data_IF_223194113374
#
_entry.id   IF_223194113374
#
_cell.length_a   1.000
_cell.length_b   1.000
_cell.length_c   1.000
_cell.angle_alpha   90.00
_cell.angle_beta   90.00
_cell.angle_gamma   90.00
#
_symmetry.space_group_name_H-M   'P 1'
#
loop_
_entity.id
_entity.type
_entity.pdbx_description
1 polymer ?
#
# COMPACT_ATOMS: atom_id res chain seq x y z
N UNK A 1 -31.42 53.11 13.09
CA UNK A 1 -30.25 52.63 12.91
C UNK A 1 -30.65 51.07 12.25
N UNK A 2 -30.34 50.25 11.33
CA UNK A 2 -31.27 49.69 10.88
C UNK A 2 -29.81 48.49 10.09
N UNK A 3 -29.58 47.60 11.27
CA UNK A 3 -28.66 46.37 11.06
C UNK A 3 -29.03 45.43 9.06
N UNK A 4 -27.75 45.92 8.91
CA UNK A 4 -27.65 45.31 7.46
C UNK A 4 -27.11 43.60 7.33
N UNK A 5 -27.52 42.77 7.97
CA UNK A 5 -27.57 41.29 8.08
C UNK A 5 -27.61 41.10 6.55
N UNK A 6 -26.06 41.22 5.90
CA UNK A 6 -25.73 40.50 4.64
C UNK A 6 -26.23 38.69 4.59
N UNK A 7 -26.86 38.23 3.84
CA UNK A 7 -27.07 36.86 3.73
C UNK A 7 -25.81 36.07 3.14
N UNK A 8 -25.81 35.20 3.85
CA UNK A 8 -24.92 33.99 3.42
C UNK A 8 -25.08 33.28 2.41
N UNK A 9 -25.86 33.61 1.22
CA UNK A 9 -26.38 32.58 0.19
C UNK A 9 -25.50 32.59 -0.83
N UNK A 10 -24.23 32.53 -0.71
CA UNK A 10 -22.72 32.57 -2.10
C UNK A 10 -21.71 31.44 -1.96
N UNK A 11 -22.02 30.12 -0.56
CA UNK A 11 -20.99 29.50 -1.05
C UNK A 11 -21.86 28.12 -1.45
N UNK A 12 -21.84 27.97 -2.99
CA UNK A 12 -22.01 26.62 -3.44
C UNK A 12 -22.08 26.71 -5.02
N UNK A 13 -20.73 26.71 -5.54
CA UNK A 13 -20.33 26.17 -6.60
C UNK A 13 -19.03 25.42 -6.39
N UNK A 14 -18.87 24.43 -5.51
CA UNK A 14 -18.00 23.31 -5.56
C UNK A 14 -18.06 23.06 -6.95
N UNK A 15 -17.27 23.64 -8.06
CA UNK A 15 -17.13 23.03 -9.21
C UNK A 15 -17.27 21.64 -9.30
N UNK A 16 -17.92 21.08 -10.47
CA UNK A 16 -17.63 19.60 -10.70
C UNK A 16 -16.32 20.13 -11.49
N UNK A 17 -15.14 19.12 -11.15
CA UNK A 17 -14.13 19.06 -11.74
C UNK A 17 -14.72 17.82 -12.87
N UNK A 18 -14.61 18.63 -14.14
CA UNK A 18 -15.09 18.04 -15.23
C UNK A 18 -13.59 16.82 -15.51
N UNK A 19 -13.79 15.41 -15.05
CA UNK A 19 -12.49 14.86 -15.67
C UNK A 19 -12.54 14.83 -16.84
N UNK A 20 -11.25 15.86 -17.53
CA UNK A 20 -10.81 15.82 -18.29
C UNK A 20 -10.83 14.47 -19.61
N UNK A 21 -11.80 14.04 -20.48
CA UNK A 21 -11.36 12.94 -21.10
C UNK A 21 -9.72 12.65 -21.60
N UNK A 22 -9.37 11.02 -21.01
CA UNK A 22 -8.23 11.33 -21.22
C UNK A 22 -7.53 11.60 -23.14
N UNK A 23 -6.76 12.28 -23.07
CA UNK A 23 -6.40 12.84 -24.96
C UNK A 23 -5.96 11.44 -25.56
N UNK A 24 -4.90 10.36 -24.85
CA UNK A 24 -4.32 9.18 -25.15
C UNK A 24 -5.25 7.86 -25.07
N UNK A 25 -5.91 7.48 -25.79
CA UNK A 25 -6.54 6.17 -26.15
C UNK A 25 -6.23 5.43 -25.12
N UNK A 26 -4.71 5.14 -24.99
CA UNK A 26 -3.90 4.24 -24.07
C UNK A 26 -4.29 4.72 -22.10
N UNK A 27 -4.23 6.20 -22.33
CA UNK A 27 -4.60 6.33 -21.05
C UNK A 27 -5.98 6.46 -20.50
N UNK A 28 -6.86 6.70 -21.34
CA UNK A 28 -8.29 6.39 -21.30
C UNK A 28 -8.51 4.50 -20.77
N UNK A 29 -8.10 3.90 -21.77
CA UNK A 29 -7.98 2.44 -21.12
C UNK A 29 -7.66 2.29 -19.67
N UNK A 30 -6.52 2.55 -19.44
CA UNK A 30 -6.01 2.34 -18.12
C UNK A 30 -7.09 3.09 -17.29
N UNK A 31 -7.21 4.10 -17.12
CA UNK A 31 -8.54 4.66 -16.21
C UNK A 31 -9.88 4.07 -16.23
N UNK A 32 -10.24 3.26 -17.55
CA UNK A 32 -11.18 2.34 -17.44
C UNK A 32 -10.93 1.21 -16.31
N UNK A 33 -9.85 0.41 -16.59
CA UNK A 33 -9.56 -0.78 -16.30
C UNK A 33 -9.26 -0.43 -14.58
N UNK A 34 -8.54 0.71 -13.93
CA UNK A 34 -8.87 1.62 -12.53
C UNK A 34 -10.26 1.87 -12.16
N UNK A 35 -10.85 2.18 -13.06
CA UNK A 35 -12.59 1.79 -12.28
C UNK A 35 -13.44 0.49 -12.67
N UNK A 36 -13.15 -0.22 -13.06
CA UNK A 36 -13.56 -1.40 -12.67
C UNK A 36 -13.09 -2.49 -12.04
N UNK A 37 -11.59 -1.91 -11.53
CA UNK A 37 -11.00 -2.62 -9.96
C UNK A 37 -11.66 -1.92 -9.03
N UNK A 38 -12.59 -0.36 -8.87
CA UNK A 38 -12.86 0.19 -7.87
C UNK A 38 -14.09 -0.47 -7.61
N UNK A 39 -15.08 -0.72 -8.50
CA UNK A 39 -16.10 -1.83 -9.00
C UNK A 39 -16.34 -2.85 -8.65
N UNK A 40 -15.15 -3.61 -8.29
CA UNK A 40 -14.61 -5.27 -7.82
C UNK A 40 -15.19 -5.86 -9.37
N UNK A 41 -14.89 -5.16 -10.42
CA UNK A 41 -15.33 -6.11 -11.66
C UNK A 41 -13.71 -6.63 -12.57
N UNK A 42 -13.16 -7.41 -11.65
CA UNK A 42 -11.83 -7.74 -11.70
C UNK A 42 -11.68 -8.34 -13.06
N UNK A 43 -12.49 -9.12 -13.99
CA UNK A 43 -12.58 -9.53 -15.38
C UNK A 43 -12.38 -8.49 -16.33
N UNK A 44 -12.92 -7.79 -16.05
CA UNK A 44 -12.84 -6.31 -16.87
C UNK A 44 -11.52 -5.87 -16.78
N UNK A 45 -11.50 -5.09 -15.52
CA UNK A 45 -10.09 -4.73 -14.83
C UNK A 45 -9.13 -5.22 -15.36
N UNK A 46 -8.97 -6.82 -15.58
CA UNK A 46 -7.61 -7.11 -16.12
C UNK A 46 -7.68 -7.43 -17.55
N UNK A 47 -8.67 -7.08 -18.23
CA UNK A 47 -8.52 -6.54 -19.86
C UNK A 47 -7.85 -5.82 -19.73
N UNK A 48 -8.91 -4.63 -19.07
CA UNK A 48 -8.43 -3.26 -19.69
C UNK A 48 -7.15 -3.16 -19.57
N UNK A 49 -6.31 -3.37 -17.92
CA UNK A 49 -5.19 -3.08 -17.42
C UNK A 49 -4.01 -3.39 -18.56
N UNK A 50 -4.52 -4.69 -19.07
CA UNK A 50 -2.98 -5.42 -19.91
C UNK A 50 -3.26 -5.27 -21.50
N UNK A 51 -4.63 -4.83 -21.77
CA UNK A 51 -4.18 -3.89 -23.12
C UNK A 51 -3.46 -2.86 -22.77
N UNK A 52 -3.58 -2.06 -21.94
CA UNK A 52 -3.13 -0.60 -21.60
C UNK A 52 -1.36 -1.13 -21.29
N UNK A 53 -1.21 -1.91 -20.85
CA UNK A 53 0.55 -2.54 -20.22
C UNK A 53 0.50 -2.50 -21.88
N UNK A 54 0.47 -3.57 -22.28
CA UNK A 54 0.73 -3.91 -23.77
C UNK A 54 1.15 -2.71 -24.61
N UNK A 55 0.09 -1.48 -25.05
CA UNK A 55 0.08 -0.10 -25.39
C UNK A 55 1.50 0.38 -24.91
N UNK A 56 1.63 0.92 -23.61
CA UNK A 56 2.79 1.39 -23.07
C UNK A 56 3.97 0.51 -23.17
N UNK A 57 4.04 -0.93 -23.58
CA UNK A 57 5.22 -1.54 -23.51
C UNK A 57 5.80 -1.32 -25.12
N UNK A 58 4.90 -1.40 -26.26
CA UNK A 58 5.17 -0.96 -27.55
C UNK A 58 5.43 0.77 -27.15
N UNK A 59 5.08 1.43 -26.77
CA UNK A 59 5.54 3.01 -26.54
C UNK A 59 6.64 3.47 -25.92
N UNK A 60 7.23 2.35 -24.93
CA UNK A 60 8.23 2.00 -24.43
C UNK A 60 8.53 3.43 -22.86
N UNK A 61 6.75 3.48 -22.49
CA UNK A 61 6.34 4.53 -21.59
C UNK A 61 6.51 3.19 -20.19
N UNK A 62 7.71 3.69 -19.76
CA UNK A 62 7.77 3.16 -18.53
C UNK A 62 7.02 3.21 -17.37
N UNK A 63 6.63 4.96 -17.62
CA UNK A 63 5.63 5.49 -16.18
C UNK A 63 4.00 4.65 -16.53
N UNK A 64 3.71 4.57 -17.76
CA UNK A 64 2.66 3.83 -18.00
C UNK A 64 2.67 2.08 -17.80
N UNK A 65 3.42 1.61 -17.90
CA UNK A 65 4.00 0.41 -17.82
C UNK A 65 4.19 0.00 -16.17
N UNK A 66 5.04 0.62 -15.46
CA UNK A 66 4.72 1.04 -13.95
C UNK A 66 3.41 0.61 -13.42
N UNK A 67 2.77 1.62 -14.17
CA UNK A 67 1.27 2.03 -13.28
C UNK A 67 0.49 0.49 -13.62
N UNK A 68 0.16 0.56 -14.68
CA UNK A 68 -0.67 -0.66 -15.17
C UNK A 68 0.06 -1.81 -14.45
N UNK A 69 1.17 -2.41 -14.16
CA UNK A 69 1.93 -3.58 -13.88
C UNK A 69 0.95 -3.55 -12.35
N UNK A 70 1.22 -2.53 -11.43
CA UNK A 70 0.96 -1.98 -10.00
C UNK A 70 -0.52 -2.34 -10.06
N UNK A 71 -1.46 -1.95 -10.91
CA UNK A 71 -3.15 -1.81 -10.89
C UNK A 71 -3.25 -3.70 -10.91
N UNK A 72 -2.50 -4.34 -11.97
CA UNK A 72 -2.49 -5.50 -12.33
C UNK A 72 -2.42 -6.44 -10.92
N UNK A 73 -1.47 -6.03 -10.81
CA UNK A 73 -1.29 -6.43 -9.44
C UNK A 73 -2.26 -6.28 -8.62
N UNK A 74 -2.74 -5.29 -8.25
CA UNK A 74 -3.93 -5.36 -7.45
C UNK A 74 -5.22 -6.49 -7.93
N UNK A 75 -5.30 -6.50 -9.10
CA UNK A 75 -6.50 -6.89 -9.87
C UNK A 75 -6.27 -8.63 -9.37
N UNK A 76 -4.96 -9.51 -9.65
CA UNK A 76 -4.47 -10.81 -9.03
C UNK A 76 -4.60 -10.76 -7.69
N UNK A 77 -4.09 -9.67 -6.90
CA UNK A 77 -3.88 -9.89 -5.37
C UNK A 77 -5.55 -10.21 -4.79
N UNK A 78 -6.83 -8.93 -5.63
CA UNK A 78 -8.38 -9.44 -4.93
C UNK A 78 -8.40 -10.87 -5.67
N UNK A 79 -7.94 -11.64 -7.06
CA UNK A 79 -8.54 -12.43 -7.23
C UNK A 79 -7.79 -13.68 -6.51
N UNK A 80 -7.24 -13.43 -4.85
CA UNK A 80 -5.99 -14.32 -5.05
C UNK A 80 -5.07 -15.67 -5.52
N UNK A 81 -4.70 -14.60 -6.95
CA UNK A 81 -3.74 -14.91 -7.60
C UNK A 81 -2.40 -14.55 -7.32
N UNK A 82 -1.66 -14.95 -5.99
CA UNK A 82 -0.66 -14.60 -5.56
C UNK A 82 0.62 -14.48 -5.96
N UNK A 83 0.79 -15.40 -7.12
CA UNK A 83 1.86 -15.71 -7.68
C UNK A 83 2.05 -14.50 -9.19
N UNK A 84 0.93 -14.37 -9.63
CA UNK A 84 0.93 -13.16 -10.97
C UNK A 84 0.59 -12.39 -10.20
N UNK A 85 0.17 -11.63 -8.88
CA UNK A 85 0.26 -10.22 -8.61
C UNK A 85 1.93 -10.04 -7.87
N UNK A 86 2.80 -11.25 -7.58
CA UNK A 86 4.03 -10.98 -7.65
C UNK A 86 4.78 -10.78 -8.58
N UNK A 87 4.75 -11.15 -9.72
CA UNK A 87 5.47 -10.96 -10.43
C UNK A 87 4.95 -9.44 -11.16
N UNK A 88 3.38 -8.84 -11.61
CA UNK A 88 3.26 -7.46 -11.62
C UNK A 88 3.85 -6.58 -10.74
N UNK A 89 3.75 -6.90 -9.44
CA UNK A 89 4.98 -5.57 -8.24
C UNK A 89 5.81 -5.64 -8.52
N UNK A 90 6.81 -7.03 -8.69
CA UNK A 90 8.32 -6.88 -9.39
C UNK A 90 8.36 -5.84 -10.68
N UNK A 91 7.45 -6.47 -11.52
CA UNK A 91 7.76 -5.63 -12.57
C UNK A 91 7.67 -4.22 -12.40
N UNK A 92 6.91 -3.08 -11.68
CA UNK A 92 6.43 -2.07 -10.84
C UNK A 92 7.53 -1.87 -10.02
N UNK A 93 7.97 -2.63 -9.62
CA UNK A 93 8.83 -2.04 -8.24
C UNK A 93 10.33 -1.74 -8.75
N UNK A 94 10.84 -2.72 -10.34
CA UNK A 94 11.89 -2.48 -11.11
C UNK A 94 12.04 -1.20 -11.47
N UNK A 95 10.88 -0.83 -12.31
CA UNK A 95 10.98 0.64 -13.20
C UNK A 95 11.00 1.71 -11.72
N UNK A 96 10.41 1.62 -10.80
CA UNK A 96 9.87 2.58 -9.19
C UNK A 96 11.54 2.98 -9.55
N UNK A 97 12.39 1.47 -9.23
CA UNK A 97 13.97 1.54 -8.61
C UNK A 97 14.75 2.47 -9.42
N UNK A 98 14.63 2.31 -10.72
CA UNK A 98 15.19 2.77 -11.53
C UNK A 98 15.05 4.14 -11.79
N UNK A 99 13.79 4.75 -11.55
CA UNK A 99 13.77 6.19 -11.60
C UNK A 99 13.77 6.75 -10.23
N UNK A 100 14.40 6.10 -9.12
CA UNK A 100 14.37 6.29 -7.74
C UNK A 100 13.18 6.97 -7.50
N UNK A 101 12.11 6.81 -7.30
CA UNK A 101 10.37 7.21 -7.04
C UNK A 101 10.44 6.04 -5.64
N UNK A 102 11.02 6.83 -4.75
CA UNK A 102 11.18 6.13 -3.54
C UNK A 102 9.43 6.31 -2.84
N UNK A 103 8.85 7.07 -2.65
CA UNK A 103 7.29 6.88 -2.53
C UNK A 103 6.54 5.71 -3.32
N UNK A 104 6.86 5.51 -4.59
CA UNK A 104 6.25 4.33 -5.37
C UNK A 104 6.57 2.54 -5.01
N UNK A 105 8.22 3.08 -4.55
CA UNK A 105 8.92 1.95 -3.83
C UNK A 105 8.19 1.61 -2.58
N UNK A 106 8.42 2.52 -2.08
CA UNK A 106 7.83 1.53 -0.70
C UNK A 106 6.27 1.04 -0.84
N UNK A 107 5.43 1.99 -1.32
CA UNK A 107 3.95 1.28 -1.60
C UNK A 107 3.94 0.32 -2.30
N UNK A 108 4.54 -0.14 -3.41
CA UNK A 108 5.06 -1.21 -3.98
C UNK A 108 5.58 -2.74 -3.12
N UNK A 109 6.41 -2.30 -2.40
CA UNK A 109 7.02 -3.37 -1.28
C UNK A 109 6.55 -3.85 -0.60
N UNK A 110 5.24 -2.73 -0.11
CA UNK A 110 4.28 -2.89 1.18
C UNK A 110 3.26 -4.35 0.70
N UNK A 111 2.74 -3.98 -0.92
CA UNK A 111 2.04 -4.82 -1.85
C UNK A 111 2.77 -6.28 -1.93
N UNK A 112 4.39 -6.19 -1.65
CA UNK A 112 4.90 -8.11 -2.40
C UNK A 112 5.01 -8.30 -1.16
N UNK A 113 5.17 -7.64 0.21
CA UNK A 113 5.03 -8.15 1.69
C UNK A 113 3.87 -9.14 2.15
N UNK A 114 2.84 -8.55 1.54
CA UNK A 114 1.67 -8.71 1.70
C UNK A 114 1.34 -10.18 1.07
N UNK A 115 1.36 -10.17 -0.53
CA UNK A 115 1.60 -11.28 -1.42
C UNK A 115 2.81 -12.81 -1.04
N UNK A 116 3.59 -12.17 -0.44
CA UNK A 116 4.47 -12.99 0.16
C UNK A 116 4.78 -13.80 1.16
N UNK A 117 3.62 -13.19 2.06
CA UNK A 117 2.85 -13.74 3.55
C UNK A 117 1.93 -14.21 2.98
N UNK A 118 1.21 -14.18 2.03
CA UNK A 118 -0.06 -15.21 1.15
C UNK A 118 0.69 -16.00 0.97
N UNK A 119 1.71 -16.35 0.65
CA UNK A 119 2.67 -17.07 -0.59
C UNK A 119 3.13 -18.09 0.82
N UNK A 120 3.37 -17.97 2.06
CA UNK A 120 4.06 -18.48 2.59
C UNK A 120 5.38 -18.27 3.07
N UNK A 121 6.30 -17.04 1.73
CA UNK A 121 7.62 -16.33 1.46
C UNK A 121 7.99 -15.96 2.76
N UNK A 122 8.00 -16.20 4.10
CA UNK A 122 7.74 -15.33 5.06
C UNK A 122 9.40 -14.73 5.67
N UNK A 123 10.34 -15.79 5.10
CA UNK A 123 11.31 -14.66 5.45
C UNK A 123 12.04 -13.67 4.51
N UNK A 124 11.56 -13.88 3.18
CA UNK A 124 11.91 -13.08 2.30
C UNK A 124 10.26 -11.60 2.59
N UNK A 125 9.30 -12.22 2.79
CA UNK A 125 8.12 -11.05 3.68
C UNK A 125 9.09 -10.25 4.35
N UNK A 126 9.53 -10.61 5.76
CA UNK A 126 10.32 -10.24 6.94
C UNK A 126 11.67 -9.41 5.84
N UNK A 127 12.62 -9.73 5.23
CA UNK A 127 13.71 -9.02 4.43
C UNK A 127 13.08 -7.55 3.38
N UNK A 128 11.76 -7.84 3.33
CA UNK A 128 11.23 -6.49 2.41
C UNK A 128 10.77 -5.54 3.63
N UNK A 129 10.20 -6.14 4.52
CA UNK A 129 10.24 -5.57 5.89
C UNK A 129 11.05 -4.09 6.51
N UNK A 130 12.30 -5.23 6.66
CA UNK A 130 13.09 -4.41 7.27
C UNK A 130 13.65 -3.30 6.27
N UNK A 131 13.96 -3.74 5.02
CA UNK A 131 14.23 -2.36 4.19
C UNK A 131 12.98 -1.25 4.11
N UNK A 132 11.54 -1.30 4.57
CA UNK A 132 10.59 -0.80 4.68
C UNK A 132 11.12 0.31 6.33
N UNK A 133 11.33 -0.84 6.74
CA UNK A 133 11.53 -0.44 8.69
C UNK A 133 13.22 0.59 8.48
N UNK A 134 13.67 0.33 7.60
CA UNK A 134 15.09 0.93 7.83
C UNK A 134 14.90 2.40 7.00
N UNK A 135 14.08 2.29 5.67
CA UNK A 135 13.65 4.14 5.49
C UNK A 135 12.90 4.87 6.11
N UNK A 136 11.57 4.07 7.22
CA UNK A 136 11.36 5.17 8.07
C UNK A 136 11.81 5.54 8.93
N UNK A 137 12.57 4.74 9.69
CA UNK A 137 14.04 5.19 10.57
C UNK A 137 14.74 6.18 10.09
N UNK A 138 15.18 6.14 8.82
CA UNK A 138 16.17 7.04 8.63
C UNK A 138 15.24 8.62 8.12
N UNK A 139 14.09 8.38 7.69
CA UNK A 139 13.21 9.85 7.43
C UNK A 139 12.46 10.47 9.02
N UNK A 140 12.49 9.40 9.99
CA UNK A 140 12.25 9.84 11.28
C UNK A 140 10.91 9.89 11.05
N UNK A 141 10.52 8.90 11.01
CA UNK A 141 9.07 8.38 10.31
C UNK A 141 8.17 7.67 11.52
N UNK A 142 8.06 8.19 12.69
CA UNK A 142 7.55 7.24 13.86
C UNK A 142 6.44 6.21 13.63
N UNK A 143 5.28 7.11 12.63
CA UNK A 143 3.96 5.92 12.30
C UNK A 143 4.30 5.48 11.49
N UNK A 144 5.25 5.71 9.99
CA UNK A 144 5.49 4.45 9.04
C UNK A 144 6.75 3.66 9.89
N UNK A 145 7.19 3.52 10.93
CA UNK A 145 8.00 2.68 11.66
C UNK A 145 7.14 2.13 12.30
N UNK A 146 5.59 2.40 12.93
CA UNK A 146 4.37 1.42 13.56
C UNK A 146 4.06 0.63 12.59
N UNK A 147 3.97 0.83 11.84
CA UNK A 147 3.18 0.55 10.70
C UNK A 147 3.54 -0.61 10.09
N UNK A 148 4.89 -0.83 9.84
CA UNK A 148 5.66 -1.49 9.57
C UNK A 148 6.32 -2.84 10.24
N UNK A 149 6.41 -2.63 11.42
CA UNK A 149 6.20 -3.26 13.04
C UNK A 149 5.14 -4.12 13.42
N UNK A 150 4.24 -3.61 13.12
CA UNK A 150 3.07 -3.89 12.66
C UNK A 150 2.43 -5.11 11.87
N UNK A 151 3.12 -5.00 10.37
CA UNK A 151 3.20 -5.85 9.65
C UNK A 151 4.15 -6.87 9.64
N UNK A 152 5.19 -6.73 10.04
CA UNK A 152 6.13 -7.34 10.91
C UNK A 152 5.40 -8.88 11.85
N UNK A 153 5.16 -8.18 12.83
CA UNK A 153 4.29 -8.83 13.53
C UNK A 153 3.03 -10.15 13.41
N UNK A 154 2.45 -9.86 12.30
CA UNK A 154 1.50 -10.67 12.01
C UNK A 154 2.41 -11.33 10.73
N UNK A 155 3.56 -10.91 9.88
CA UNK A 155 4.06 -11.94 9.39
C UNK A 155 4.81 -12.93 10.28
N UNK A 156 5.64 -12.29 11.34
CA UNK A 156 6.00 -13.41 12.54
C UNK A 156 4.95 -14.77 13.04
N UNK A 157 3.66 -13.57 13.31
CA UNK A 157 2.57 -14.56 13.91
C UNK A 157 2.45 -15.63 12.48
N UNK A 158 1.95 -15.95 11.92
CA UNK A 158 1.91 -16.73 10.33
C UNK A 158 2.43 -17.63 10.52
N UNK A 159 4.28 -16.92 10.58
CA UNK A 159 5.48 -17.60 10.65
C UNK A 159 5.70 -18.79 11.57
N UNK A 160 4.90 -18.80 12.29
CA UNK A 160 4.78 -19.69 14.05
C UNK A 160 5.85 -18.81 14.85
N UNK A 161 6.51 -17.75 14.52
CA UNK A 161 7.78 -17.22 15.25
C UNK A 161 6.91 -16.34 16.77
N UNK A 162 6.15 -16.66 17.61
CA UNK A 162 5.38 -15.80 18.40
C UNK A 162 6.25 -15.02 19.22
N UNK A 163 7.21 -14.91 19.90
CA UNK A 163 8.33 -14.40 20.57
C UNK A 163 9.11 -13.22 19.96
N UNK A 164 9.18 -13.62 18.51
CA UNK A 164 9.44 -12.37 17.82
C UNK A 164 8.63 -11.38 17.24
N UNK A 165 7.58 -12.00 17.18
CA UNK A 165 6.59 -11.15 17.21
C UNK A 165 6.27 -10.25 18.34
N UNK A 166 5.86 -10.65 19.64
CA UNK A 166 5.58 -10.09 20.92
C UNK A 166 6.94 -9.05 20.83
N UNK A 167 8.09 -9.52 20.18
CA UNK A 167 9.12 -8.40 20.52
C UNK A 167 8.89 -6.98 19.47
N UNK A 168 8.37 -7.28 18.39
CA UNK A 168 7.85 -5.92 17.47
C UNK A 168 6.87 -5.17 18.50
N UNK A 169 5.67 -5.91 18.94
CA UNK A 169 4.80 -5.54 19.59
C UNK A 169 5.00 -4.73 21.37
N UNK A 170 6.49 -5.08 21.71
CA UNK A 170 7.09 -4.47 22.67
C UNK A 170 7.71 -3.26 22.43
N UNK A 171 8.91 -3.32 21.03
CA UNK A 171 9.05 -1.67 20.39
C UNK A 171 8.19 -1.21 19.69
N UNK A 172 6.63 -1.20 19.13
CA UNK A 172 5.84 -0.48 18.99
C UNK A 172 5.29 0.31 20.37
N UNK A 173 5.10 -0.49 21.83
CA UNK A 173 4.86 0.19 22.80
C UNK A 173 5.83 1.24 23.32
N UNK A 174 6.89 0.85 23.14
CA UNK A 174 8.05 1.73 23.40
C UNK A 174 8.00 3.08 22.67
N UNK A 175 7.82 3.18 21.49
CA UNK A 175 7.54 4.19 20.95
C UNK A 175 6.21 4.83 21.17
N UNK A 176 5.23 4.60 21.56
CA UNK A 176 3.91 5.03 21.76
C UNK A 176 4.22 5.97 23.17
N UNK A 177 4.88 5.00 24.57
CA UNK A 177 5.71 5.68 25.50
C UNK A 177 6.16 6.80 25.66
N UNK A 178 7.36 6.76 24.56
CA UNK A 178 7.83 7.85 24.22
C UNK A 178 7.34 9.25 23.72
N UNK A 179 5.83 9.05 22.80
CA UNK A 179 5.24 10.15 22.85
C UNK A 179 3.92 10.11 23.75
N UNK A 180 4.19 9.82 25.18
CA UNK A 180 3.11 9.42 25.96
C UNK A 180 1.37 9.37 25.31
N UNK A 181 1.52 8.25 24.64
CA UNK A 181 0.26 7.62 24.20
C UNK A 181 0.32 6.47 24.98
N UNK A 182 -0.01 5.94 26.51
CA UNK A 182 0.04 4.80 27.62
C UNK A 182 -0.60 3.84 26.96
N UNK A 183 -2.01 4.66 26.73
CA UNK A 183 -2.71 3.73 26.43
C UNK A 183 -3.17 2.38 25.56
N UNK A 184 -2.52 3.73 24.41
CA UNK A 184 -1.87 2.83 23.41
C UNK A 184 -0.79 1.64 23.64
N UNK A 185 0.04 1.98 23.99
CA UNK A 185 1.08 1.54 24.77
C UNK A 185 0.84 0.14 25.36
N UNK A 186 0.08 0.16 26.37
CA UNK A 186 -0.55 -0.77 27.20
C UNK A 186 -1.08 -1.91 26.18
N UNK A 187 -2.38 -1.61 25.29
CA UNK A 187 -2.70 -2.42 24.63
C UNK A 187 -1.42 -3.40 23.32
N UNK A 188 -0.45 -2.58 23.20
CA UNK A 188 0.54 -3.37 22.49
C UNK A 188 1.28 -4.37 23.45
N UNK A 189 1.64 -3.63 24.70
CA UNK A 189 1.73 -4.87 25.53
C UNK A 189 1.14 -5.95 25.80
N UNK A 190 0.24 -5.58 26.39
CA UNK A 190 -1.07 -6.94 26.00
C UNK A 190 -0.97 -7.72 24.83
N UNK A 191 -0.86 -7.33 23.84
CA UNK A 191 -1.04 -8.31 22.60
C UNK A 191 0.48 -8.83 22.97
N UNK A 192 1.55 -8.72 22.79
CA UNK A 192 2.84 -8.86 23.53
C UNK A 192 2.74 -10.33 24.58
N UNK A 193 2.24 -9.95 25.44
CA UNK A 193 2.28 -10.67 26.63
C UNK A 193 0.96 -12.17 26.03
N UNK A 194 -0.20 -12.18 25.42
CA UNK A 194 -1.07 -12.83 25.23
C UNK A 194 -0.31 -13.99 23.89
N UNK A 195 0.56 -13.75 23.37
CA UNK A 195 1.31 -14.03 21.81
C UNK A 195 2.45 -15.31 23.33
N UNK A 196 3.03 -14.97 24.30
CA UNK A 196 3.83 -15.77 24.46
C UNK A 196 3.22 -16.53 25.84
N UNK A 197 1.83 -16.40 26.50
CA UNK A 197 1.27 -17.07 27.94
C UNK A 197 0.57 -18.26 26.89
N UNK A 198 0.62 -18.00 25.54
CA UNK A 198 0.00 -19.57 24.46
C UNK A 198 0.95 -20.63 24.44
N UNK A 199 2.29 -20.57 25.02
CA UNK A 199 3.27 -21.48 24.08
C UNK A 199 3.71 -22.42 25.42
#
# INVERSE_FOLDING_TARGET
>A
MTDNLQSFESISQVGKTETKKPSDPLQAEYEEGKKYLANEEYGQAAVALHNALVGFKEKNDEVGIANASNQLGHVCLARKEYENALQHYLQALAICEKSNDRMSILAVMKKIVTVRTHLKKYDEALADCLTILDHYQDNRDPQGTVTILEEMAEVYIKAGKKEKAADAYRTIASIHKNFRHDNIAAKFLEKAVQLTSES
#
